data_IF_354752796110
#
_entry.id   IF_354752796110
#
_cell.length_a   1.000
_cell.length_b   1.000
_cell.length_c   1.000
_cell.angle_alpha   90.00
_cell.angle_beta   90.00
_cell.angle_gamma   90.00
#
_symmetry.space_group_name_H-M   'P 1'
#
loop_
_entity.id
_entity.type
_entity.pdbx_description
1 polymer ?
#
# COMPACT_ATOMS: atom_id res chain seq x y z
N UNK A 1 -19.09 8.51 17.19
CA UNK A 1 -19.02 8.46 15.86
C UNK A 1 -17.73 8.98 15.15
N UNK A 2 -16.89 9.69 15.66
CA UNK A 2 -15.50 10.21 15.17
C UNK A 2 -14.64 9.08 15.74
N UNK A 3 -14.22 8.53 16.38
CA UNK A 3 -13.88 7.59 16.71
C UNK A 3 -13.41 6.10 16.17
N UNK A 4 -14.74 5.61 15.61
CA UNK A 4 -15.09 4.69 14.69
C UNK A 4 -14.39 5.00 13.32
N UNK A 5 -15.22 6.30 12.85
CA UNK A 5 -13.98 7.07 11.04
C UNK A 5 -12.74 6.88 11.69
N UNK A 6 -12.37 7.22 12.64
CA UNK A 6 -10.80 7.46 13.01
C UNK A 6 -10.27 5.98 13.04
N UNK A 7 -11.09 5.08 13.47
CA UNK A 7 -10.30 3.60 13.57
C UNK A 7 -10.25 2.78 12.13
N UNK A 8 -11.36 2.95 11.51
CA UNK A 8 -11.49 2.98 9.73
C UNK A 8 -10.66 3.13 9.06
N UNK A 9 -10.11 4.79 9.04
CA UNK A 9 -9.09 4.88 8.26
C UNK A 9 -8.30 4.03 8.50
N UNK A 10 -7.31 4.03 7.25
CA UNK A 10 -5.67 3.69 6.50
C UNK A 10 -4.91 3.60 8.14
N UNK A 11 -4.76 4.96 8.96
CA UNK A 11 -4.04 5.30 9.74
C UNK A 11 -4.12 4.94 10.84
N UNK A 12 -5.85 4.36 11.27
CA UNK A 12 -6.10 4.28 12.71
C UNK A 12 -6.08 2.58 12.56
N UNK A 13 -6.22 2.18 11.50
CA UNK A 13 -6.38 0.40 11.74
C UNK A 13 -4.52 0.81 11.28
N UNK A 14 -3.79 1.21 10.82
CA UNK A 14 -2.88 0.93 10.85
C UNK A 14 -2.26 0.95 12.36
N UNK A 15 -2.04 1.93 13.01
CA UNK A 15 -1.99 2.31 14.36
C UNK A 15 -2.42 1.29 15.28
N UNK A 16 -3.87 0.67 15.41
CA UNK A 16 -4.21 -0.48 15.73
C UNK A 16 -3.22 -1.52 15.66
N UNK A 17 -3.16 -2.06 14.70
CA UNK A 17 -2.23 -3.26 14.25
C UNK A 17 -0.96 -2.79 14.82
N UNK A 18 -0.11 -1.60 15.31
CA UNK A 18 0.79 -1.73 16.04
C UNK A 18 1.15 -1.98 17.20
N UNK A 19 -0.16 -1.20 17.76
CA UNK A 19 -0.62 -1.14 18.95
C UNK A 19 -0.87 -2.55 19.64
N UNK A 20 -1.66 -3.70 18.98
CA UNK A 20 -1.59 -5.12 18.87
C UNK A 20 -0.52 -5.59 19.47
N UNK A 21 0.42 -5.15 17.90
CA UNK A 21 1.25 -5.99 18.10
C UNK A 21 2.21 -6.19 19.27
N UNK A 22 2.72 -4.74 19.63
CA UNK A 22 3.49 -4.42 20.61
C UNK A 22 2.95 -5.16 21.79
N UNK A 23 1.48 -4.91 22.23
CA UNK A 23 1.22 -6.00 23.16
C UNK A 23 1.00 -7.30 23.57
N UNK A 24 1.30 -7.89 21.86
CA UNK A 24 1.69 -9.20 21.71
C UNK A 24 2.83 -9.40 21.92
N UNK A 25 3.55 -8.40 21.73
CA UNK A 25 5.54 -8.37 21.85
C UNK A 25 5.64 -8.74 23.55
N UNK A 26 5.02 -7.96 23.93
CA UNK A 26 5.44 -7.87 25.86
C UNK A 26 4.60 -9.20 26.53
N UNK A 27 3.43 -9.52 25.73
CA UNK A 27 2.93 -10.15 26.33
C UNK A 27 3.77 -12.07 26.09
N UNK A 28 4.02 -12.39 25.43
CA UNK A 28 4.99 -13.29 24.75
C UNK A 28 5.80 -13.36 25.25
N UNK A 29 6.82 -12.42 25.46
CA UNK A 29 7.71 -12.46 26.63
C UNK A 29 7.85 -12.96 27.59
N UNK A 30 6.62 -12.36 28.06
CA UNK A 30 6.26 -12.40 30.50
C UNK A 30 5.56 -13.58 29.93
N UNK A 31 4.31 -14.18 28.99
CA UNK A 31 4.16 -15.60 29.10
C UNK A 31 4.97 -16.61 28.70
N UNK A 32 6.43 -16.23 28.50
CA UNK A 32 7.63 -17.66 28.14
C UNK A 32 8.52 -17.43 29.41
N UNK A 33 8.50 -16.42 29.97
CA UNK A 33 9.29 -16.30 31.30
C UNK A 33 8.15 -17.09 32.17
N UNK A 34 7.36 -16.94 32.42
CA UNK A 34 6.37 -17.46 33.38
C UNK A 34 6.11 -18.90 33.37
N UNK A 35 6.54 -18.96 32.21
CA UNK A 35 6.26 -20.78 32.04
C UNK A 35 7.75 -21.48 32.23
N UNK A 36 8.79 -20.62 32.07
CA UNK A 36 10.33 -20.78 32.24
C UNK A 36 10.79 -21.21 33.80
N UNK A 37 10.02 -20.53 34.40
CA UNK A 37 9.85 -20.59 35.86
C UNK A 37 9.42 -21.86 36.71
N UNK A 38 7.91 -21.74 36.09
CA UNK A 38 7.05 -23.17 36.43
C UNK A 38 7.75 -24.30 35.97
N UNK A 39 8.52 -24.44 34.96
CA UNK A 39 8.90 -25.96 34.54
C UNK A 39 10.07 -26.01 35.23
N UNK A 40 10.67 -24.95 35.50
CA UNK A 40 12.15 -24.90 36.46
C UNK A 40 13.21 -25.10 35.22
N UNK A 41 12.88 -24.80 33.19
CA UNK A 41 13.55 -24.76 32.25
C UNK A 41 14.03 -23.27 32.25
N UNK A 42 15.50 -23.38 31.59
CA UNK A 42 16.22 -22.12 30.93
C UNK A 42 15.89 -21.88 28.82
N UNK A 43 15.12 -20.97 28.89
CA UNK A 43 14.51 -20.83 27.74
C UNK A 43 15.27 -20.88 26.66
N UNK A 44 15.24 -21.08 25.52
CA UNK A 44 16.55 -22.01 24.56
C UNK A 44 16.87 -20.16 23.86
N UNK A 45 16.31 -19.31 23.81
CA UNK A 45 16.16 -18.22 23.09
C UNK A 45 16.31 -16.99 23.99
N UNK A 46 16.60 -15.77 23.92
CA UNK A 46 16.32 -14.65 24.71
C UNK A 46 14.50 -14.18 24.77
N UNK A 47 14.08 -13.67 26.10
CA UNK A 47 12.81 -13.75 25.57
C UNK A 47 11.96 -12.32 25.07
N UNK A 48 12.99 -11.57 24.51
CA UNK A 48 12.99 -10.95 23.31
C UNK A 48 12.63 -11.38 21.84
N UNK A 49 13.57 -12.88 21.40
CA UNK A 49 13.10 -13.43 20.33
C UNK A 49 11.16 -14.25 20.48
N UNK A 50 10.99 -14.39 21.28
CA UNK A 50 10.04 -14.76 21.73
C UNK A 50 8.91 -13.68 21.28
N UNK A 51 9.00 -11.98 21.93
CA UNK A 51 8.25 -11.24 21.73
C UNK A 51 8.21 -11.00 19.97
N UNK A 52 9.60 -10.74 19.66
CA UNK A 52 9.54 -10.98 18.14
C UNK A 52 8.38 -11.65 16.78
N UNK A 53 8.87 -13.10 17.51
CA UNK A 53 7.82 -13.77 17.00
C UNK A 53 6.54 -13.90 17.18
N UNK A 54 5.65 -13.25 18.29
CA UNK A 54 4.63 -12.67 18.04
C UNK A 54 4.44 -11.78 17.50
N UNK A 55 5.20 -10.49 17.35
CA UNK A 55 4.91 -8.97 16.84
C UNK A 55 4.94 -9.68 15.32
N UNK A 56 5.81 -10.37 14.91
CA UNK A 56 5.46 -10.73 12.88
C UNK A 56 4.32 -11.41 12.80
N UNK A 57 3.78 -12.04 13.20
CA UNK A 57 3.29 -13.13 13.25
C UNK A 57 1.33 -12.10 13.16
N UNK A 58 1.57 -11.31 14.10
CA UNK A 58 0.47 -10.63 14.11
C UNK A 58 0.26 -9.05 13.14
N UNK A 59 1.34 -8.52 13.27
CA UNK A 59 1.65 -7.39 12.13
C UNK A 59 1.31 -7.73 10.97
N UNK A 60 2.60 -8.55 10.36
CA UNK A 60 2.94 -8.97 8.48
C UNK A 60 1.67 -9.35 8.12
N UNK A 61 1.35 -10.54 8.57
CA UNK A 61 -0.11 -10.82 7.46
C UNK A 61 -1.20 -9.63 7.80
N UNK A 62 -1.62 -9.05 8.80
CA UNK A 62 -2.70 -8.16 8.76
C UNK A 62 -2.40 -6.81 8.10
N UNK A 63 -0.77 -6.35 8.03
CA UNK A 63 -0.85 -5.30 7.46
C UNK A 63 -0.69 -5.33 5.92
N UNK A 64 -0.42 -6.75 5.52
CA UNK A 64 -0.47 -7.35 4.33
C UNK A 64 -1.67 -7.01 3.38
N UNK A 65 -3.14 -7.60 4.29
CA UNK A 65 -4.03 -7.41 3.74
C UNK A 65 -4.26 -6.52 4.17
N UNK A 66 -4.18 -5.59 5.28
CA UNK A 66 -4.57 -3.81 4.97
C UNK A 66 -4.05 -3.17 3.65
N UNK A 67 -2.87 -3.40 3.45
CA UNK A 67 -2.25 -2.81 2.04
C UNK A 67 -3.10 -3.12 0.92
N UNK A 68 -3.14 -4.30 0.77
CA UNK A 68 -4.00 -5.34 -0.76
C UNK A 68 -5.10 -4.99 -0.57
N UNK A 69 -5.95 -4.54 0.55
CA UNK A 69 -7.28 -4.56 0.14
C UNK A 69 -7.77 -3.09 -0.02
N UNK A 70 -6.50 -2.27 0.40
CA UNK A 70 -6.87 -0.90 0.03
C UNK A 70 -6.04 -0.27 -1.60
N UNK A 71 -5.59 -1.58 -2.22
CA UNK A 71 -5.23 -0.85 -3.51
C UNK A 71 -5.97 -1.54 -4.12
N UNK A 72 -6.76 -2.43 -4.00
CA UNK A 72 -7.63 -3.46 -4.59
C UNK A 72 -9.20 -2.73 -4.64
N UNK A 73 -9.33 -2.19 -3.02
CA UNK A 73 -11.14 -2.07 -3.33
C UNK A 73 -11.37 -0.67 -3.93
N UNK A 74 -10.67 0.02 -4.35
CA UNK A 74 -11.23 1.23 -5.21
C UNK A 74 -11.66 0.99 -6.73
N UNK A 75 -10.43 -0.09 -7.43
CA UNK A 75 -10.60 -0.97 -8.53
C UNK A 75 -12.07 -1.79 -8.69
N UNK A 76 -12.17 -2.59 -7.46
CA UNK A 76 -12.92 -3.31 -7.90
C UNK A 76 -14.59 -2.45 -7.47
N UNK A 77 -14.37 -1.39 -6.77
CA UNK A 77 -15.52 -0.24 -6.89
C UNK A 77 -16.07 -0.01 -7.99
N UNK A 78 -15.16 1.07 -8.56
CA UNK A 78 -15.08 1.77 -9.93
C UNK A 78 -15.28 0.37 -11.03
N UNK A 79 -15.12 -0.87 -11.05
CA UNK A 79 -14.68 -1.54 -12.22
C UNK A 79 -16.72 -1.99 -12.26
N UNK A 80 -17.43 -2.16 -11.19
CA UNK A 80 -18.49 -2.87 -10.74
C UNK A 80 -19.45 -1.72 -10.81
N UNK A 81 -19.11 -0.27 -10.58
CA UNK A 81 -20.09 0.76 -11.01
C UNK A 81 -20.36 1.59 -11.87
N UNK A 82 -19.28 1.30 -13.13
CA UNK A 82 -19.27 1.37 -14.32
C UNK A 82 -20.25 0.86 -15.26
N UNK A 83 -20.89 -0.32 -14.37
CA UNK A 83 -21.67 -1.06 -15.22
C UNK A 83 -23.18 -0.42 -14.97
N UNK A 84 -23.23 0.08 -13.38
CA UNK A 84 -24.07 0.65 -12.50
C UNK A 84 -24.57 2.20 -13.71
N UNK A 85 -23.48 2.66 -13.96
CA UNK A 85 -23.17 4.18 -14.74
C UNK A 85 -23.44 3.40 -16.40
N UNK A 86 -23.38 2.54 -17.21
CA UNK A 86 -23.66 1.98 -18.42
C UNK A 86 -25.25 2.09 -18.16
N UNK A 87 -25.71 0.95 -17.18
CA UNK A 87 -27.08 0.59 -17.17
C UNK A 87 -27.91 2.20 -16.93
N UNK A 88 -27.47 2.97 -16.15
CA UNK A 88 -28.16 4.79 -15.81
C UNK A 88 -28.25 5.35 -17.18
N UNK A 89 -27.28 5.34 -18.00
CA UNK A 89 -27.11 6.21 -18.83
C UNK A 89 -26.69 5.37 -20.57
N UNK A 90 -27.55 4.77 -20.83
CA UNK A 90 -27.82 3.97 -22.10
C UNK A 90 -27.38 4.36 -23.65
N UNK A 91 -27.19 5.64 -23.44
CA UNK A 91 -26.96 6.95 -24.64
C UNK A 91 -25.90 6.98 -24.44
N UNK A 92 -25.01 7.43 -23.35
CA UNK A 92 -24.19 8.25 -23.53
C UNK A 92 -22.78 6.93 -24.11
N UNK A 93 -21.57 7.61 -25.20
CA UNK A 93 -20.58 6.84 -25.54
C UNK A 93 -19.51 6.39 -24.63
N UNK A 94 -19.18 5.47 -24.73
CA UNK A 94 -18.49 4.55 -23.69
C UNK A 94 -17.14 5.74 -23.31
N UNK A 95 -16.42 5.78 -24.44
CA UNK A 95 -15.73 7.31 -23.66
C UNK A 95 -16.06 8.39 -22.56
N UNK A 96 -17.01 8.69 -22.67
CA UNK A 96 -17.65 9.51 -21.69
C UNK A 96 -18.04 9.18 -20.16
N UNK A 97 -18.47 7.65 -20.43
CA UNK A 97 -18.69 6.76 -19.43
C UNK A 97 -17.83 7.16 -18.00
N UNK A 98 -16.54 7.01 -18.58
CA UNK A 98 -15.33 7.04 -17.24
C UNK A 98 -15.44 8.86 -16.34
N UNK A 99 -15.85 10.05 -17.56
CA UNK A 99 -15.74 11.06 -17.63
C UNK A 99 -16.96 11.25 -15.88
N UNK A 100 -18.25 10.61 -16.56
CA UNK A 100 -19.53 10.46 -15.65
C UNK A 100 -19.15 9.84 -14.23
N UNK A 101 -18.42 8.84 -14.15
CA UNK A 101 -18.20 8.34 -12.91
C UNK A 101 -17.26 9.04 -12.13
N UNK A 102 -16.43 9.68 -12.81
CA UNK A 102 -14.94 10.51 -12.37
C UNK A 102 -16.05 11.88 -11.41
N UNK A 103 -17.00 12.57 -12.09
CA UNK A 103 -18.09 13.21 -11.89
C UNK A 103 -18.82 12.88 -10.45
N UNK A 104 -19.04 11.58 -10.29
CA UNK A 104 -20.27 11.14 -9.62
C UNK A 104 -19.36 10.98 -8.11
N UNK A 105 -18.08 10.50 -8.21
CA UNK A 105 -16.85 10.57 -7.68
C UNK A 105 -17.05 11.94 -6.91
N UNK A 106 -16.57 13.24 -7.68
CA UNK A 106 -16.40 14.43 -7.09
C UNK A 106 -17.91 15.19 -6.72
N UNK A 107 -18.73 14.26 -6.83
CA UNK A 107 -20.01 14.94 -6.11
C UNK A 107 -19.82 13.55 -4.66
N UNK A 108 -19.74 12.55 -4.68
CA UNK A 108 -19.55 11.71 -3.78
C UNK A 108 -18.51 12.35 -2.87
N UNK A 109 -17.41 12.78 -3.26
CA UNK A 109 -16.50 13.15 -2.36
C UNK A 109 -16.95 14.58 -1.99
N UNK A 110 -18.32 15.34 -2.14
CA UNK A 110 -18.62 16.43 -1.71
C UNK A 110 -17.59 18.23 -2.09
N UNK A 111 -17.13 17.70 -3.70
CA UNK A 111 -16.39 18.61 -3.94
C UNK A 111 -17.22 19.09 -5.37
N UNK A 112 -18.16 18.63 -5.82
CA UNK A 112 -19.09 19.43 -7.11
C UNK A 112 -20.90 19.07 -6.41
N UNK A 113 -21.52 20.36 -6.28
CA UNK A 113 -22.51 20.07 -6.42
C UNK A 113 -23.67 19.96 -7.21
N UNK A 114 -24.75 19.20 -7.71
CA UNK A 114 -25.75 18.97 -8.94
C UNK A 114 -26.97 18.92 -8.53
N UNK A 115 -27.69 19.44 -9.44
CA UNK A 115 -29.09 19.52 -9.23
C UNK A 115 -29.80 18.39 -10.09
N UNK A 116 -28.84 17.44 -10.70
CA UNK A 116 -29.58 16.11 -11.28
C UNK A 116 -29.86 15.09 -10.53
N UNK A 117 -30.96 14.76 -9.91
CA UNK A 117 -31.37 14.25 -8.84
C UNK A 117 -30.80 12.84 -9.45
N UNK A 118 -30.52 12.27 -10.84
CA UNK A 118 -30.04 11.22 -10.81
C UNK A 118 -28.54 10.88 -10.83
N UNK A 119 -27.96 11.82 -10.75
CA UNK A 119 -26.20 11.91 -9.99
C UNK A 119 -26.32 12.10 -8.64
N UNK A 120 -27.31 12.69 -8.04
CA UNK A 120 -27.03 12.40 -6.00
C UNK A 120 -27.73 11.23 -5.84
N UNK A 121 -28.31 10.58 -6.37
CA UNK A 121 -28.81 9.11 -6.66
C UNK A 121 -27.53 7.99 -6.56
N UNK A 122 -27.24 8.17 -7.69
CA UNK A 122 -25.76 7.63 -8.36
C UNK A 122 -24.65 7.91 -6.96
N UNK A 123 -24.12 8.73 -6.66
CA UNK A 123 -23.32 9.67 -5.63
C UNK A 123 -24.01 8.77 -4.26
N UNK A 124 -24.58 8.98 -3.76
CA UNK A 124 -25.22 7.94 -2.44
C UNK A 124 -24.83 7.04 -2.61
N UNK A 125 -25.44 6.18 -3.57
CA UNK A 125 -24.84 4.80 -3.84
C UNK A 125 -23.78 4.10 -3.85
N UNK A 126 -22.90 5.19 -4.63
CA UNK A 126 -21.11 4.90 -4.86
C UNK A 126 -20.66 4.90 -3.11
N UNK A 127 -21.20 5.61 -2.44
CA UNK A 127 -20.75 6.38 -0.92
C UNK A 127 -21.24 4.77 0.10
N UNK A 128 -22.41 4.26 0.15
CA UNK A 128 -22.55 3.19 0.28
C UNK A 128 -21.52 1.83 0.03
N UNK A 129 -21.51 1.98 -1.05
CA UNK A 129 -20.56 0.43 -1.36
C UNK A 129 -19.18 1.10 -0.80
N UNK A 130 -18.66 2.45 -1.06
CA UNK A 130 -17.70 2.57 -0.02
C UNK A 130 -17.54 2.48 1.71
N UNK A 131 -18.55 2.56 1.82
CA UNK A 131 -19.05 2.43 3.52
C UNK A 131 -18.93 0.74 4.26
N UNK A 132 -19.83 0.01 3.15
CA UNK A 132 -19.17 -1.40 2.84
C UNK A 132 -18.29 -1.99 3.22
N UNK A 133 -17.87 -1.63 2.03
CA UNK A 133 -15.79 -1.75 1.36
C UNK A 133 -15.00 -1.30 3.06
N UNK A 134 -15.32 -0.45 3.77
CA UNK A 134 -14.57 -0.01 4.88
C UNK A 134 -14.99 -0.96 5.89
N UNK A 135 -16.33 -1.30 6.45
CA UNK A 135 -16.84 -1.88 7.75
C UNK A 135 -16.18 -3.31 6.92
N UNK A 136 -16.06 -3.96 6.12
CA UNK A 136 -15.71 -5.03 5.36
C UNK A 136 -14.23 -5.65 5.46
N UNK A 137 -13.24 -4.33 5.35
CA UNK A 137 -12.18 -4.59 5.62
C UNK A 137 -11.36 -4.39 6.81
N UNK A 138 -12.39 -3.69 8.26
CA UNK A 138 -12.06 -3.71 9.43
C UNK A 138 -12.07 -5.13 10.05
N UNK A 139 -13.48 -5.37 9.81
CA UNK A 139 -14.08 -6.77 10.22
C UNK A 139 -13.40 -7.99 9.54
N UNK A 140 -12.19 -8.02 8.17
CA UNK A 140 -10.98 -9.00 7.66
C UNK A 140 -10.18 -8.57 8.74
N UNK A 141 -9.42 -7.23 9.03
CA UNK A 141 -8.35 -6.93 10.01
C UNK A 141 -8.61 -7.92 10.87
N UNK A 142 -9.37 -7.39 11.87
CA UNK A 142 -10.02 -7.81 12.97
C UNK A 142 -9.96 -9.38 13.49
N UNK A 143 -10.51 -9.81 12.62
CA UNK A 143 -10.16 -11.64 12.42
C UNK A 143 -9.04 -12.00 11.91
N UNK A 144 -8.15 -11.39 11.00
CA UNK A 144 -6.88 -11.61 10.42
C UNK A 144 -5.88 -11.66 12.22
N UNK A 145 -5.87 -10.02 12.51
CA UNK A 145 -5.13 -10.36 14.19
C UNK A 145 -5.32 -11.33 15.08
N UNK A 146 -6.98 -11.29 15.21
CA UNK A 146 -7.53 -12.49 16.27
C UNK A 146 -6.84 -13.59 15.86
N UNK A 147 -6.73 -14.73 14.98
CA UNK A 147 -5.95 -15.58 14.53
C UNK A 147 -4.37 -15.49 14.54
N UNK A 148 -3.50 -14.28 14.65
CA UNK A 148 -2.62 -14.07 14.46
C UNK A 148 -2.07 -14.57 15.77
N UNK A 149 -2.82 -13.52 16.73
CA UNK A 149 -2.66 -13.59 17.90
C UNK A 149 -2.51 -15.29 18.45
N UNK A 150 -3.94 -15.98 18.09
CA UNK A 150 -4.16 -17.21 18.66
C UNK A 150 -2.78 -18.06 17.92
N UNK A 151 -2.58 -17.92 16.95
CA UNK A 151 -1.62 -18.82 16.60
C UNK A 151 -0.36 -18.49 16.99
N UNK A 152 -0.03 -17.80 17.01
CA UNK A 152 1.12 -17.52 17.99
C UNK A 152 1.50 -17.69 19.10
N UNK A 153 0.13 -17.76 20.36
CA UNK A 153 0.51 -18.16 21.52
C UNK A 153 0.27 -19.56 21.33
N UNK A 154 -0.58 -20.46 20.43
CA UNK A 154 -0.34 -21.41 20.82
C UNK A 154 1.03 -22.53 20.31
N UNK A 155 1.77 -21.65 19.75
CA UNK A 155 3.02 -21.94 19.26
C UNK A 155 3.83 -21.91 20.56
N UNK A 156 3.66 -20.64 21.30
CA UNK A 156 4.85 -20.21 22.48
C UNK A 156 5.25 -21.24 23.27
N UNK A 157 6.36 -21.59 23.46
CA UNK A 157 6.67 -22.97 24.70
C UNK A 157 8.09 -22.10 24.41
N UNK A 158 9.08 -22.49 26.17
CA UNK A 158 10.28 -22.45 26.32
C UNK A 158 11.38 -22.72 25.12
N UNK A 159 10.90 -24.33 24.86
CA UNK A 159 11.89 -24.71 23.91
C UNK A 159 11.66 -24.44 22.29
N UNK A 160 10.81 -23.36 22.18
CA UNK A 160 10.86 -22.90 20.79
C UNK A 160 12.33 -21.55 20.41
N UNK A 161 12.99 -22.86 19.22
CA UNK A 161 13.88 -21.70 18.63
C UNK A 161 13.52 -20.49 18.06
N UNK A 162 12.76 -19.52 18.70
CA UNK A 162 12.82 -18.12 18.23
C UNK A 162 13.51 -17.60 17.55
N UNK A 163 15.03 -17.70 17.93
CA UNK A 163 15.85 -17.11 17.18
C UNK A 163 16.13 -17.12 15.99
N UNK A 164 15.84 -18.91 15.52
CA UNK A 164 15.91 -19.39 14.02
C UNK A 164 15.00 -18.87 13.00
N UNK A 165 13.84 -18.85 13.57
CA UNK A 165 12.87 -17.88 12.76
C UNK A 165 13.12 -16.73 12.61
N UNK A 166 13.21 -15.99 12.90
CA UNK A 166 13.41 -14.57 13.18
C UNK A 166 14.80 -14.65 12.13
N UNK A 167 15.69 -14.71 12.46
CA UNK A 167 17.11 -14.59 11.60
C UNK A 167 16.63 -14.92 10.18
N UNK A 168 16.05 -16.74 9.98
CA UNK A 168 15.24 -16.55 8.73
C UNK A 168 14.44 -15.96 7.86
N UNK A 169 13.43 -15.46 8.75
CA UNK A 169 12.85 -14.40 8.22
C UNK A 169 13.48 -13.38 7.49
N UNK A 170 14.10 -12.92 8.69
CA UNK A 170 15.17 -11.69 8.17
C UNK A 170 16.12 -11.69 6.62
N UNK A 171 16.67 -12.96 6.56
CA UNK A 171 17.57 -13.05 5.75
C UNK A 171 16.86 -13.30 4.65
N UNK A 172 15.41 -14.23 4.73
CA UNK A 172 14.53 -13.98 3.24
C UNK A 172 14.22 -12.60 3.32
N UNK A 173 13.69 -11.30 3.66
CA UNK A 173 13.29 -10.46 3.27
C UNK A 173 13.90 -9.28 2.89
N UNK A 174 15.56 -9.65 3.32
CA UNK A 174 16.48 -8.78 2.89
C UNK A 174 16.91 -9.22 1.68
N UNK A 175 16.94 -10.55 1.16
CA UNK A 175 17.47 -11.06 -0.22
C UNK A 175 16.32 -10.64 -1.12
N UNK A 176 15.10 -10.64 -0.61
CA UNK A 176 14.18 -10.27 -1.33
C UNK A 176 14.30 -8.59 -1.50
N UNK A 177 14.33 -7.84 -0.69
CA UNK A 177 14.45 -6.73 -1.04
C UNK A 177 16.09 -6.03 -2.19
N UNK A 178 17.01 -6.91 -1.65
CA UNK A 178 18.11 -6.65 -2.46
C UNK A 178 18.23 -7.27 -4.01
N UNK A 179 17.13 -7.75 -4.05
CA UNK A 179 16.98 -8.84 -5.39
C UNK A 179 15.97 -7.37 -6.32
N UNK A 180 14.75 -7.22 -5.34
CA UNK A 180 14.22 -5.79 -6.41
C UNK A 180 15.12 -4.71 -6.23
N UNK A 181 16.07 -3.99 -5.54
CA UNK A 181 16.77 -2.98 -5.39
C UNK A 181 17.69 -3.07 -6.88
N UNK A 182 17.97 -4.46 -7.16
CA UNK A 182 19.23 -4.33 -8.34
C UNK A 182 18.02 -4.60 -9.45
N UNK A 183 17.28 -5.17 -9.50
CA UNK A 183 15.79 -4.91 -10.36
C UNK A 183 15.48 -3.46 -11.18
N UNK A 184 15.67 -2.44 -9.72
CA UNK A 184 14.90 -1.57 -9.99
C UNK A 184 16.06 -0.67 -10.42
N UNK A 185 17.33 -0.48 -10.12
CA UNK A 185 18.63 0.22 -10.20
C UNK A 185 18.63 -0.41 -12.01
N UNK A 186 19.11 -1.83 -12.48
CA UNK A 186 18.68 -2.14 -14.10
C UNK A 186 17.53 -1.66 -14.67
N UNK A 187 16.53 -1.25 -14.09
CA UNK A 187 14.91 -1.06 -14.74
C UNK A 187 15.55 0.63 -15.04
N UNK A 188 15.61 1.53 -13.84
CA UNK A 188 15.88 2.94 -14.57
C UNK A 188 17.29 3.08 -15.58
N UNK A 189 18.30 2.30 -15.27
CA UNK A 189 19.42 2.74 -16.21
C UNK A 189 18.69 1.66 -17.72
N UNK A 190 18.39 1.17 -17.86
CA UNK A 190 17.67 0.68 -19.37
C UNK A 190 16.68 1.64 -19.99
N UNK A 191 15.76 2.48 -18.95
CA UNK A 191 15.06 3.42 -19.17
C UNK A 191 16.12 4.64 -19.59
N UNK A 192 16.60 4.71 -18.74
CA UNK A 192 17.45 6.13 -19.60
C UNK A 192 18.17 5.83 -20.43
N UNK A 193 19.08 4.67 -20.48
CA UNK A 193 19.52 4.29 -22.01
C UNK A 193 18.92 4.46 -23.22
N UNK A 194 17.73 3.88 -23.14
CA UNK A 194 16.61 3.92 -24.18
C UNK A 194 16.16 4.97 -24.56
N UNK A 195 16.13 5.90 -23.90
CA UNK A 195 15.89 7.40 -24.11
C UNK A 195 17.20 8.31 -24.73
N UNK A 196 17.99 7.82 -24.64
CA UNK A 196 19.62 8.65 -24.53
C UNK A 196 19.59 8.00 -26.35
N UNK A 197 19.58 6.53 -26.76
CA UNK A 197 19.35 5.83 -28.03
C UNK A 197 18.27 7.23 -29.00
N UNK A 198 16.94 7.45 -28.63
CA UNK A 198 16.07 7.65 -29.50
C UNK A 198 16.87 9.46 -29.23
N UNK A 199 17.04 9.98 -28.37
CA UNK A 199 17.64 11.31 -28.72
C UNK A 199 18.81 11.62 -29.53
N UNK A 200 19.55 10.96 -29.42
CA UNK A 200 20.73 10.40 -30.55
C UNK A 200 20.47 10.32 -31.93
N UNK A 201 19.28 9.46 -32.38
CA UNK A 201 18.80 9.32 -33.62
C UNK A 201 18.01 10.84 -33.91
N UNK A 202 17.56 11.53 -32.99
CA UNK A 202 16.71 12.55 -33.28
C UNK A 202 17.41 13.50 -33.77
N UNK A 203 18.27 13.99 -32.56
CA UNK A 203 19.73 14.94 -33.16
C UNK A 203 20.96 14.70 -33.11
N UNK A 204 21.38 14.89 -34.40
CA UNK A 204 22.73 14.51 -34.67
C UNK A 204 24.02 15.44 -33.92
N UNK A 205 24.67 14.16 -33.55
CA UNK A 205 25.92 14.70 -32.97
C UNK A 205 26.76 16.27 -32.94
N UNK A 206 26.42 16.77 -34.37
CA UNK A 206 27.32 17.50 -34.97
C UNK A 206 26.48 18.37 -34.93
N UNK A 207 25.06 18.64 -34.63
CA UNK A 207 23.84 19.73 -34.56
C UNK A 207 24.32 20.08 -32.73
N UNK A 208 24.06 19.23 -32.12
CA UNK A 208 24.23 19.23 -30.52
C UNK A 208 25.57 19.96 -30.27
N UNK A 209 26.93 19.55 -30.54
CA UNK A 209 27.90 20.63 -30.41
C UNK A 209 27.85 21.69 -30.91
N UNK A 210 27.75 21.87 -31.98
CA UNK A 210 27.68 23.27 -33.44
C UNK A 210 26.45 24.05 -32.22
N UNK A 211 25.32 23.59 -32.03
CA UNK A 211 24.56 24.75 -31.71
C UNK A 211 24.85 25.60 -30.31
N UNK A 212 26.05 25.36 -29.67
CA UNK A 212 26.85 26.38 -29.01
C UNK A 212 27.38 27.18 -29.47
N UNK A 213 28.41 26.97 -31.19
CA UNK A 213 28.94 27.72 -31.88
C UNK A 213 28.24 28.74 -32.60
N UNK A 214 26.91 28.64 -32.41
CA UNK A 214 26.29 28.81 -33.52
C UNK A 214 25.34 30.05 -32.71
N UNK A 215 24.94 29.79 -31.02
CA UNK A 215 24.54 30.94 -30.13
C UNK A 215 25.87 31.90 -29.92
N UNK A 216 26.62 31.34 -29.69
CA UNK A 216 28.40 32.24 -29.64
C UNK A 216 28.14 32.98 -30.52
N UNK A 217 28.12 32.74 -31.75
CA UNK A 217 28.52 33.76 -32.97
C UNK A 217 26.65 34.42 -33.34
N UNK A 218 25.88 34.18 -33.16
CA UNK A 218 25.21 34.74 -33.13
C UNK A 218 24.37 36.10 -31.89
N UNK A 219 25.14 35.69 -31.15
CA UNK A 219 24.84 37.40 -30.25
C UNK A 219 25.90 38.48 -30.74
N UNK A 220 26.65 38.45 -31.45
CA UNK A 220 27.40 39.46 -32.30
C UNK A 220 27.16 40.44 -33.21
N UNK A 221 26.04 39.85 -33.95
CA UNK A 221 25.60 40.43 -34.81
C UNK A 221 23.91 40.59 -34.87
N UNK A 222 23.62 40.52 -33.70
CA UNK A 222 22.08 41.44 -33.54
C UNK A 222 22.26 42.71 -32.84
N UNK A 223 23.58 43.55 -32.88
CA UNK A 223 23.62 44.94 -32.78
C UNK A 223 23.93 45.65 -34.20
N UNK A 224 23.23 45.81 -34.93
CA UNK A 224 23.65 46.49 -36.57
C UNK A 224 21.82 46.45 -37.01
N UNK A 225 20.97 47.76 -36.39
CA UNK A 225 20.27 48.34 -37.08
C UNK A 225 18.70 47.29 -36.82
#
# INVERSE_FOLDING_TARGET
MFIFEFLSSFFGSSLLICLISILAFIYAARLVNQQSIKLNQVPHSLLNYYGFYSFLWVFFPSIIILVLWSLLSKTFIDNQFLFLVQESYPKLPESFIFLKLAQIQNISAGLLETNDILMKELSERYISYQKTSIQLRVLVILTLVFFGLLYSFIRLSPKLKARIYIEDTLRRTFLLAALVAILTTVGIISALLYQAFIFFFTIPFTRFFLWNSLVANGCSERRCN
#
